data_IF_113114241659
#
_entry.id   IF_113114241659
#
_cell.length_a   1.000
_cell.length_b   1.000
_cell.length_c   1.000
_cell.angle_alpha   90.00
_cell.angle_beta   90.00
_cell.angle_gamma   90.00
#
_symmetry.space_group_name_H-M   'P 1'
#
loop_
_entity.id
_entity.type
_entity.pdbx_description
1 polymer ?
#
# COMPACT_ATOMS: atom_id res chain seq x y z
N UNK A 1 15.27 9.37 -28.47
CA UNK A 1 15.90 9.57 -27.40
C UNK A 1 14.53 10.14 -26.52
N UNK A 2 14.11 9.06 -25.88
CA UNK A 2 12.63 9.39 -25.69
C UNK A 2 12.76 10.30 -24.22
N UNK A 3 12.10 11.36 -24.31
CA UNK A 3 11.84 11.88 -22.83
C UNK A 3 10.85 11.68 -21.90
N UNK A 4 12.03 10.90 -21.03
CA UNK A 4 11.51 10.17 -19.66
C UNK A 4 11.06 11.18 -18.62
N UNK A 5 9.94 11.82 -18.94
CA UNK A 5 9.49 12.48 -17.61
C UNK A 5 8.69 11.30 -16.82
N UNK A 6 9.41 10.37 -16.32
CA UNK A 6 9.39 9.54 -15.48
C UNK A 6 9.19 10.17 -14.05
N UNK A 7 8.31 11.48 -13.63
CA UNK A 7 8.38 11.51 -12.30
C UNK A 7 8.11 10.37 -11.04
N UNK A 8 8.37 10.77 -10.00
CA UNK A 8 8.64 9.63 -8.88
C UNK A 8 7.63 8.67 -9.43
N UNK A 9 8.04 7.10 -9.24
CA UNK A 9 6.63 6.56 -9.22
C UNK A 9 6.58 5.05 -8.03
N UNK A 10 5.16 5.56 -7.74
CA UNK A 10 4.57 4.10 -6.63
C UNK A 10 4.07 3.04 -6.75
N UNK A 11 3.99 2.19 -5.66
CA UNK A 11 3.56 0.54 -6.26
C UNK A 11 2.18 1.07 -6.08
N UNK A 12 1.42 0.09 -7.10
CA UNK A 12 0.01 0.06 -7.14
C UNK A 12 -0.27 -1.89 -7.36
N UNK A 13 -1.61 -1.85 -6.07
CA UNK A 13 -2.09 -1.32 -5.06
C UNK A 13 -1.13 -0.74 -4.45
N UNK A 14 -1.59 0.72 -3.49
CA UNK A 14 -0.97 1.22 -2.99
C UNK A 14 -0.73 0.48 -1.71
N UNK A 15 0.71 0.70 -1.52
CA UNK A 15 1.38 -0.75 -0.72
C UNK A 15 2.28 0.13 0.53
N UNK A 16 2.28 -0.14 1.92
CA UNK A 16 2.86 0.17 2.97
C UNK A 16 3.82 -1.16 3.36
N UNK A 17 4.92 -0.77 3.31
CA UNK A 17 6.23 -2.01 3.82
C UNK A 17 5.93 -1.79 5.55
N UNK A 18 5.78 -2.36 6.59
CA UNK A 18 5.83 -2.04 7.53
C UNK A 18 7.19 -3.43 8.11
N UNK A 19 8.23 -3.04 8.94
CA UNK A 19 9.24 -3.69 9.29
C UNK A 19 9.15 -3.74 10.64
N UNK A 20 10.43 -4.95 11.12
CA UNK A 20 10.43 -5.37 12.63
C UNK A 20 9.04 -5.57 13.65
N UNK A 21 7.90 -6.80 12.42
CA UNK A 21 7.02 -7.13 13.31
C UNK A 21 7.55 -8.66 14.23
N UNK A 22 7.24 -8.09 15.31
CA UNK A 22 7.58 -9.47 16.52
C UNK A 22 7.37 -10.71 16.25
N UNK A 23 8.39 -11.46 15.80
CA UNK A 23 8.11 -12.51 15.68
C UNK A 23 8.28 -13.83 17.40
N UNK A 24 7.72 -14.63 17.01
CA UNK A 24 7.65 -15.95 17.96
C UNK A 24 8.91 -16.69 17.49
N UNK A 25 9.56 -17.64 17.98
CA UNK A 25 10.69 -18.75 17.55
C UNK A 25 9.96 -20.06 18.47
N UNK A 26 9.14 -20.40 17.36
CA UNK A 26 8.40 -22.13 18.13
C UNK A 26 9.07 -23.18 17.11
N UNK A 27 9.62 -24.31 17.52
CA UNK A 27 10.47 -25.54 17.38
C UNK A 27 11.44 -24.66 15.80
N UNK A 28 12.23 -23.78 16.25
CA UNK A 28 13.05 -23.54 15.38
C UNK A 28 12.76 -22.65 14.34
N UNK A 29 11.41 -22.07 14.07
CA UNK A 29 10.91 -21.61 13.25
C UNK A 29 10.31 -20.32 14.07
N UNK A 30 9.95 -19.44 12.88
CA UNK A 30 9.79 -18.13 13.13
C UNK A 30 7.55 -17.78 13.07
N UNK A 31 7.48 -17.30 13.91
CA UNK A 31 5.93 -17.76 13.76
C UNK A 31 5.52 -16.49 13.79
N UNK A 32 4.07 -15.89 13.23
CA UNK A 32 3.34 -14.87 13.02
C UNK A 32 2.88 -14.48 14.74
N UNK A 33 2.97 -13.33 15.54
CA UNK A 33 2.26 -13.23 16.77
C UNK A 33 0.90 -12.24 16.85
N UNK A 34 1.52 -11.13 16.07
CA UNK A 34 0.60 -9.46 15.82
C UNK A 34 -0.18 -9.57 14.58
N UNK A 35 0.23 -10.13 13.64
CA UNK A 35 -0.32 -9.35 12.54
C UNK A 35 -2.10 -9.32 12.83
N UNK A 36 -2.86 -9.96 13.09
CA UNK A 36 -4.35 -10.10 12.91
C UNK A 36 -4.81 -8.60 14.11
N UNK A 37 -4.19 -8.54 15.11
CA UNK A 37 -4.05 -7.59 16.16
C UNK A 37 -3.79 -6.24 15.40
N UNK A 38 -2.79 -5.86 14.55
CA UNK A 38 -2.54 -4.61 14.16
C UNK A 38 -3.18 -4.41 12.74
N UNK A 39 -3.57 -5.24 11.92
CA UNK A 39 -4.50 -5.11 10.86
C UNK A 39 -5.94 -4.75 11.90
N UNK A 40 -6.40 -5.11 12.73
CA UNK A 40 -7.91 -4.60 13.44
C UNK A 40 -7.85 -3.59 14.43
N UNK A 41 -6.02 -3.03 14.62
CA UNK A 41 -5.99 -1.98 15.23
C UNK A 41 -5.65 -0.68 14.37
N UNK A 42 -5.33 -0.79 13.36
CA UNK A 42 -5.07 0.39 12.28
C UNK A 42 -6.54 0.31 11.46
N UNK A 43 -7.02 -0.21 11.26
CA UNK A 43 -8.84 -0.53 10.95
C UNK A 43 -9.57 0.25 11.48
N UNK A 44 -9.11 -0.14 13.06
CA UNK A 44 -10.15 1.13 14.06
C UNK A 44 -9.82 2.09 13.87
N UNK A 45 -8.78 2.30 13.32
CA UNK A 45 -7.82 3.63 13.49
C UNK A 45 -8.31 4.66 12.53
N UNK A 46 -9.30 3.89 11.33
CA UNK A 46 -9.86 4.78 10.16
C UNK A 46 -9.13 4.48 9.16
N UNK A 47 -7.88 3.63 9.05
CA UNK A 47 -7.07 3.25 7.94
C UNK A 47 -7.84 2.48 6.83
N UNK A 48 -7.77 2.39 5.68
CA UNK A 48 -8.53 1.87 4.77
C UNK A 48 -7.16 0.56 4.37
N UNK A 49 -7.52 -0.14 5.26
CA UNK A 49 -6.74 -1.35 4.89
C UNK A 49 -7.23 -2.53 3.99
N UNK A 50 -7.20 -2.80 2.96
CA UNK A 50 -7.63 -4.40 2.08
C UNK A 50 -6.57 -5.17 2.19
N UNK A 51 -5.74 -5.60 2.52
CA UNK A 51 -4.85 -6.80 2.79
C UNK A 51 -3.38 -6.34 3.80
N UNK A 52 -3.47 -7.10 4.68
CA UNK A 52 -2.13 -7.46 5.41
C UNK A 52 -0.99 -9.05 5.19
N UNK A 53 -0.58 -8.76 4.29
CA UNK A 53 0.35 -10.32 4.01
C UNK A 53 1.72 -10.04 4.89
N UNK A 54 1.43 -10.59 5.97
CA UNK A 54 2.58 -11.23 6.52
C UNK A 54 4.15 -11.42 5.19
N UNK A 55 5.44 -11.32 5.45
CA UNK A 55 6.16 -12.11 4.60
C UNK A 55 6.98 -13.04 5.43
N UNK A 56 7.41 -14.28 4.61
CA UNK A 56 7.63 -15.56 5.13
C UNK A 56 9.25 -15.76 3.95
N UNK A 57 10.19 -16.43 4.99
CA UNK A 57 11.32 -16.97 3.83
C UNK A 57 10.91 -18.35 4.75
N UNK A 58 12.40 -18.94 4.68
CA UNK A 58 12.82 -20.79 4.60
C UNK A 58 12.95 -20.70 6.41
N UNK A 59 12.97 -20.12 7.00
CA UNK A 59 13.00 -19.87 8.31
C UNK A 59 12.09 -19.57 9.38
N UNK A 60 10.66 -19.29 8.93
CA UNK A 60 9.44 -18.63 8.68
C UNK A 60 9.45 -17.37 8.88
N UNK A 61 8.82 -16.57 9.14
CA UNK A 61 7.79 -15.10 9.26
C UNK A 61 9.29 -14.40 9.32
N UNK A 62 9.89 -13.42 8.37
CA UNK A 62 10.61 -12.17 7.82
C UNK A 62 10.76 -11.04 8.74
N UNK A 63 9.66 -10.99 9.22
CA UNK A 63 9.89 -9.41 10.19
C UNK A 63 9.47 -8.52 9.66
N UNK A 64 8.64 -8.88 8.15
CA UNK A 64 8.78 -7.67 7.44
C UNK A 64 6.86 -8.08 6.85
N UNK A 65 5.93 -7.16 6.78
CA UNK A 65 4.34 -6.97 6.10
C UNK A 65 4.44 -6.07 4.87
N UNK A 66 3.29 -6.48 4.03
CA UNK A 66 2.95 -5.52 2.95
C UNK A 66 1.34 -5.04 3.52
N UNK A 67 1.12 -3.69 3.37
CA UNK A 67 -0.18 -3.87 4.18
C UNK A 67 -0.70 -3.13 3.18
N UNK A 68 -1.62 -3.47 1.93
CA UNK A 68 -2.48 -2.74 0.77
C UNK A 68 -3.69 -2.47 0.97
N UNK A 69 -3.52 -0.91 -0.16
CA UNK A 69 -4.76 -0.14 0.61
C UNK A 69 -5.56 -0.38 -1.02
N UNK A 70 -6.92 0.04 -0.71
CA UNK A 70 -7.77 -0.20 -2.38
C UNK A 70 -7.06 0.62 -3.31
N UNK A 71 -6.94 0.64 -4.53
CA UNK A 71 -6.98 0.97 -5.87
C UNK A 71 -7.32 2.43 -6.10
N UNK A 72 -8.43 3.07 -5.40
CA UNK A 72 -8.58 4.28 -5.54
C UNK A 72 -7.76 5.69 -5.28
N UNK A 73 -8.55 6.39 -5.00
CA UNK A 73 -7.76 7.56 -4.48
C UNK A 73 -8.16 7.89 -3.00
N UNK A 74 -9.30 7.54 -2.26
CA UNK A 74 -9.55 7.15 -1.18
C UNK A 74 -8.11 6.14 -0.34
N UNK A 75 -7.76 5.17 -1.22
CA UNK A 75 -6.79 4.20 -0.60
C UNK A 75 -5.54 5.17 -0.70
N UNK A 76 -5.38 5.62 -1.81
CA UNK A 76 -3.90 6.60 -2.01
C UNK A 76 -4.15 7.37 -0.88
N UNK A 77 -4.88 8.34 -0.52
CA UNK A 77 -4.76 9.33 0.59
C UNK A 77 -4.69 8.05 2.15
N UNK A 78 -5.34 7.48 2.60
CA UNK A 78 -4.96 6.57 3.78
C UNK A 78 -3.85 6.36 3.89
N UNK A 79 -3.19 5.72 2.76
CA UNK A 79 -1.71 5.47 2.79
C UNK A 79 -0.74 6.46 2.93
N UNK A 80 -0.60 7.74 2.00
CA UNK A 80 -0.04 8.70 2.77
C UNK A 80 -0.64 9.07 4.63
N UNK A 81 -1.57 8.91 4.72
CA UNK A 81 -1.86 9.44 6.49
C UNK A 81 -1.22 8.26 6.91
N UNK A 82 -1.22 7.46 6.67
CA UNK A 82 -0.70 5.91 6.95
C UNK A 82 0.75 6.30 7.60
N UNK A 83 1.75 6.49 6.21
CA UNK A 83 3.20 6.53 6.10
C UNK A 83 3.48 8.12 6.89
N UNK A 84 3.19 9.20 7.13
CA UNK A 84 2.67 10.19 7.67
C UNK A 84 2.79 10.11 9.45
N UNK A 85 2.33 9.23 9.59
CA UNK A 85 2.08 8.86 11.14
C UNK A 85 3.00 7.91 11.56
N UNK A 86 3.98 7.27 10.57
CA UNK A 86 4.92 6.99 11.42
C UNK A 86 6.12 7.53 10.98
N UNK A 87 6.47 8.65 10.04
CA UNK A 87 7.21 9.53 10.15
C UNK A 87 7.66 10.36 11.52
N UNK A 88 5.99 10.96 11.39
CA UNK A 88 5.93 11.78 13.31
C UNK A 88 6.19 10.95 14.31
N UNK A 89 6.46 9.80 14.17
CA UNK A 89 6.83 9.52 15.33
C UNK A 89 8.23 8.69 15.37
N UNK A 90 8.98 9.61 14.10
CA UNK A 90 10.34 8.60 13.66
C UNK A 90 10.57 7.74 13.66
N UNK A 91 9.85 7.01 13.05
CA UNK A 91 9.40 5.06 12.94
C UNK A 91 9.30 5.21 11.10
N UNK A 92 9.91 6.34 10.19
CA UNK A 92 9.52 5.87 8.96
C UNK A 92 11.13 5.13 7.81
N UNK A 93 10.98 5.31 7.13
CA UNK A 93 12.21 4.36 6.35
C UNK A 93 13.35 4.99 6.44
N UNK A 94 13.94 6.16 7.26
CA UNK A 94 14.80 6.96 7.12
C UNK A 94 15.71 6.16 8.60
N UNK A 95 14.30 6.57 9.86
CA UNK A 95 14.60 5.89 10.83
C UNK A 95 15.28 4.39 10.65
N UNK A 96 14.88 3.69 10.07
CA UNK A 96 14.97 2.36 9.35
C UNK A 96 16.10 2.07 9.20
N UNK A 97 16.66 2.77 8.45
CA UNK A 97 17.72 2.36 7.64
C UNK A 97 19.11 2.99 8.44
N UNK A 98 18.29 3.38 10.10
CA UNK A 98 19.64 3.95 10.67
C UNK A 98 19.18 2.97 12.15
N UNK A 99 18.60 2.33 12.02
CA UNK A 99 18.02 1.79 13.39
C UNK A 99 19.12 0.40 13.44
N UNK A 100 19.35 0.20 14.59
CA UNK A 100 20.04 -0.84 15.52
C UNK A 100 18.99 -2.25 16.00
N UNK A 101 19.60 -3.62 15.36
CA UNK A 101 18.75 -4.26 15.93
C UNK A 101 17.90 -4.63 16.87
N UNK A 102 18.59 -3.68 18.07
CA UNK A 102 17.72 -3.53 19.30
C UNK A 102 16.82 -2.97 19.77
N UNK A 103 15.83 -2.76 19.02
CA UNK A 103 14.73 -1.67 18.73
C UNK A 103 13.42 -2.67 18.95
N UNK A 104 12.63 -2.23 19.60
CA UNK A 104 10.83 -3.63 19.48
C UNK A 104 9.96 -2.30 18.81
N UNK A 105 10.29 -1.22 18.38
CA UNK A 105 9.53 -0.42 17.73
C UNK A 105 9.04 -0.64 16.02
N UNK A 106 8.04 -0.36 15.84
CA UNK A 106 7.60 -0.91 14.05
C UNK A 106 8.38 0.46 13.45
N UNK A 107 8.59 0.17 12.69
CA UNK A 107 9.07 0.98 11.02
C UNK A 107 8.01 0.54 9.78
N UNK A 108 7.39 1.66 9.53
CA UNK A 108 6.66 1.74 8.29
C UNK A 108 6.95 3.26 7.03
N UNK A 109 6.71 2.26 5.90
CA UNK A 109 6.84 3.66 4.99
C UNK A 109 5.90 3.19 3.82
N UNK A 110 5.73 4.36 2.73
CA UNK A 110 5.10 3.96 1.44
C UNK A 110 6.28 3.17 0.73
N UNK A 111 5.55 1.98 0.02
CA UNK A 111 6.56 1.34 -0.68
C UNK A 111 7.14 2.50 -2.26
N UNK A 112 8.02 2.79 -2.42
CA UNK A 112 8.88 2.97 -3.87
C UNK A 112 9.59 2.23 -4.82
N UNK A 113 9.55 2.69 -5.60
CA UNK A 113 10.12 2.20 -6.91
C UNK A 113 11.80 1.37 -6.32
N UNK A 114 12.49 1.89 -5.90
CA UNK A 114 13.81 1.69 -4.94
C UNK A 114 13.46 0.33 -4.26
N UNK A 115 12.40 0.09 -3.24
CA UNK A 115 12.12 -0.89 -2.45
C UNK A 115 11.03 -2.14 -3.73
N UNK A 116 10.58 -1.34 -4.79
CA UNK A 116 10.60 -2.73 -5.67
C UNK A 116 11.27 -3.33 -6.57
N UNK A 117 12.43 -2.39 -6.70
CA UNK A 117 13.41 -2.96 -7.40
C UNK A 117 14.68 -3.71 -6.56
N UNK A 118 14.76 -3.98 -4.98
CA UNK A 118 15.54 -4.77 -4.62
C UNK A 118 15.47 -5.80 -4.38
N UNK A 119 16.18 -6.56 -4.78
CA UNK A 119 16.35 -8.29 -4.67
C UNK A 119 16.38 -8.49 -3.38
N UNK A 120 15.21 -8.44 -2.90
CA UNK A 120 15.54 -8.89 -0.97
C UNK A 120 13.96 -9.09 -0.97
N UNK A 121 13.58 -9.93 0.02
CA UNK A 121 11.78 -10.35 0.18
C UNK A 121 10.86 -9.78 -0.13
N UNK A 122 11.39 -8.05 0.08
CA UNK A 122 10.30 -7.39 0.02
C UNK A 122 9.95 -7.09 -1.51
N UNK A 123 11.05 -6.45 -2.07
CA UNK A 123 10.86 -6.54 -3.92
C UNK A 123 10.77 -7.75 -4.79
N UNK A 124 10.89 -8.95 -3.88
CA UNK A 124 10.44 -9.84 -4.35
C UNK A 124 8.90 -10.28 -4.40
N UNK A 125 8.27 -9.81 -3.14
CA UNK A 125 6.78 -10.00 -2.91
C UNK A 125 6.11 -9.04 -3.57
N UNK A 126 6.66 -7.67 -3.79
CA UNK A 126 5.66 -6.33 -4.39
C UNK A 126 6.15 -6.52 -6.11
N UNK A 127 6.58 -7.01 -6.64
CA UNK A 127 6.41 -7.52 -8.08
C UNK A 127 6.10 -8.36 -8.31
N UNK A 128 4.91 -9.35 -6.89
CA UNK A 128 4.32 -10.18 -7.19
C UNK A 128 3.03 -9.74 -6.71
N UNK A 129 1.98 -9.31 -8.44
CA UNK A 129 1.32 -8.48 -8.01
C UNK A 129 0.62 -7.27 -8.23
N UNK A 130 2.07 -6.42 -7.82
CA UNK A 130 1.90 -4.95 -8.25
C UNK A 130 2.53 -4.37 -9.04
N UNK A 131 2.32 -3.34 -9.65
CA UNK A 131 3.14 -2.26 -10.87
C UNK A 131 3.28 -1.16 -10.24
N UNK A 132 4.36 -0.70 -10.65
CA UNK A 132 4.92 0.81 -10.42
C UNK A 132 3.77 1.78 -11.43
N UNK A 133 3.52 2.60 -10.87
CA UNK A 133 2.70 3.93 -11.94
C UNK A 133 3.29 5.38 -11.34
N UNK A 134 3.28 6.14 -12.00
CA UNK A 134 3.92 7.39 -12.11
C UNK A 134 2.77 8.63 -11.47
N UNK A 135 2.47 9.54 -11.17
CA UNK A 135 1.94 10.48 -10.84
C UNK A 135 0.52 11.26 -12.36
N UNK A 136 1.95 11.38 -13.03
CA UNK A 136 0.79 11.36 -14.42
C UNK A 136 -0.38 10.53 -15.02
N UNK A 137 0.34 9.32 -14.68
CA UNK A 137 -0.66 7.95 -14.78
C UNK A 137 -1.81 8.24 -14.21
N UNK A 138 -1.83 8.03 -12.79
CA UNK A 138 -2.91 8.03 -11.49
C UNK A 138 -3.77 9.47 -12.30
N UNK A 139 -3.48 10.70 -12.41
CA UNK A 139 -4.48 11.23 -13.08
C UNK A 139 -4.69 11.52 -14.08
N UNK A 140 -4.35 10.69 -14.88
CA UNK A 140 -4.74 10.05 -16.70
C UNK A 140 -6.08 9.03 -16.05
N UNK A 141 -5.72 8.18 -15.39
CA UNK A 141 -6.64 6.94 -14.85
C UNK A 141 -7.70 7.40 -13.91
N UNK A 142 -7.58 8.92 -13.09
CA UNK A 142 -8.83 9.03 -12.62
C UNK A 142 -9.28 10.05 -13.55
N UNK A 143 -8.88 11.02 -14.51
CA UNK A 143 -9.86 11.44 -15.15
C UNK A 143 -10.64 10.55 -16.48
N UNK A 144 -10.02 9.42 -16.77
CA UNK A 144 -10.71 8.44 -17.38
C UNK A 144 -12.20 8.20 -16.63
N UNK A 145 -11.88 7.71 -15.63
CA UNK A 145 -13.10 7.25 -14.63
C UNK A 145 -13.96 8.04 -14.38
N UNK A 146 -13.77 8.88 -13.86
CA UNK A 146 -14.77 10.12 -14.01
C UNK A 146 -15.48 10.37 -15.08
N UNK A 147 -15.33 10.64 -16.30
CA UNK A 147 -15.32 11.00 -17.74
C UNK A 147 -16.43 9.85 -17.78
N UNK A 148 -16.32 8.32 -17.34
CA UNK A 148 -17.21 6.92 -17.66
C UNK A 148 -18.29 7.10 -16.66
N UNK A 149 -17.93 8.13 -15.07
CA UNK A 149 -19.03 7.76 -14.16
C UNK A 149 -20.27 9.09 -14.86
N UNK A 150 -19.46 10.02 -15.72
CA UNK A 150 -20.73 11.08 -15.57
C UNK A 150 -21.30 10.65 -17.23
N UNK A 151 -20.80 10.12 -18.08
CA UNK A 151 -21.71 9.53 -19.52
C UNK A 151 -22.73 8.66 -18.82
N UNK A 152 -22.07 7.84 -17.70
CA UNK A 152 -23.27 6.84 -17.13
C UNK A 152 -24.25 7.94 -16.74
N UNK A 153 -24.16 8.61 -16.08
CA UNK A 153 -24.90 9.08 -15.22
C UNK A 153 -26.14 10.06 -15.99
N UNK A 154 -25.74 10.50 -17.27
CA UNK A 154 -26.45 11.56 -18.56
C UNK A 154 -27.34 10.54 -19.11
N UNK A 155 -26.84 9.17 -19.20
CA UNK A 155 -27.61 7.99 -19.63
C UNK A 155 -28.82 7.41 -19.12
N UNK A 156 -28.37 7.15 -17.70
CA UNK A 156 -29.20 7.14 -16.51
C UNK A 156 -30.34 7.97 -16.53
N UNK A 157 -30.38 9.26 -16.48
CA UNK A 157 -31.07 10.94 -16.60
C UNK A 157 -31.90 10.54 -17.39
N UNK A 158 -31.47 10.22 -19.16
CA UNK A 158 -32.11 10.35 -20.27
C UNK A 158 -33.26 9.30 -20.37
N UNK A 159 -32.75 8.16 -20.32
CA UNK A 159 -33.68 7.04 -19.82
C UNK A 159 -34.87 7.07 -18.76
N UNK A 160 -34.91 7.78 -17.76
CA UNK A 160 -35.98 8.16 -16.90
C UNK A 160 -36.60 9.30 -17.18
N UNK A 161 -35.98 10.36 -18.00
CA UNK A 161 -36.77 11.54 -18.49
C UNK A 161 -37.78 10.43 -19.40
N UNK A 162 -37.46 9.62 -20.21
CA UNK A 162 -38.24 9.02 -21.36
C UNK A 162 -39.34 8.05 -21.23
N UNK A 163 -39.38 7.36 -19.57
CA UNK A 163 -39.92 6.65 -18.76
C UNK A 163 -41.24 7.50 -18.63
N UNK A 164 -40.89 8.97 -18.22
CA UNK A 164 -41.99 9.52 -17.59
C UNK A 164 -42.60 10.42 -18.51
N UNK A 165 -42.75 10.28 -19.86
CA UNK A 165 -42.95 11.28 -21.42
C UNK A 165 -44.29 9.86 -22.13
N UNK A 166 -43.93 8.96 -21.26
CA UNK A 166 -44.82 7.53 -22.00
C UNK A 166 -45.96 7.29 -20.95
#
# INVERSE_FOLDING_TARGET
>A
MADTNDGARIVKPWTVIVANLPVRIENNIRVDNCSINLERHWKRQGYLINTFQPLYDYRGHSGFALVEFPRDLEGLKSTFLFDISFVEKRQGKAEWDEASEQTNELFAWMASEEDYNKNDIVGCNLTNGRDLTSVPNIQVQEARHYRVLYNLRESLHSMAQNIHRS
#
